data_IF_112196078086
#
_entry.id   IF_112196078086
#
_cell.length_a   1.000
_cell.length_b   1.000
_cell.length_c   1.000
_cell.angle_alpha   90.00
_cell.angle_beta   90.00
_cell.angle_gamma   90.00
#
_symmetry.space_group_name_H-M   'P 1'
#
loop_
_entity.id
_entity.type
_entity.pdbx_description
1 polymer ?
#
# COMPACT_ATOMS: atom_id res chain seq x y z
N UNK A 1 -4.10 -13.66 -32.95
CA UNK A 1 -3.62 -14.02 -31.57
C UNK A 1 -2.47 -13.18 -31.68
N UNK A 2 -1.16 -13.71 -32.39
CA UNK A 2 -0.08 -12.16 -32.29
C UNK A 2 -0.08 -11.37 -32.22
N UNK A 3 -1.57 -10.64 -33.35
CA UNK A 3 -1.43 -9.22 -33.64
C UNK A 3 -1.66 -8.31 -32.89
N UNK A 4 -2.95 -9.29 -31.15
CA UNK A 4 -3.61 -8.53 -29.92
C UNK A 4 -2.59 -8.49 -29.22
N UNK A 5 -1.78 -9.26 -29.22
CA UNK A 5 -0.43 -9.23 -27.80
C UNK A 5 0.45 -8.62 -28.54
N UNK A 6 0.39 -8.28 -29.63
CA UNK A 6 1.83 -6.91 -30.39
C UNK A 6 1.29 -5.68 -30.31
N UNK A 7 0.12 -5.26 -30.25
CA UNK A 7 -0.63 -4.36 -30.35
C UNK A 7 -0.47 -3.45 -29.02
N UNK A 8 -0.63 -4.86 -28.10
CA UNK A 8 -0.76 -4.19 -26.64
C UNK A 8 0.48 -3.87 -26.16
N UNK A 9 1.44 -4.76 -26.32
CA UNK A 9 2.92 -4.28 -25.94
C UNK A 9 3.44 -3.10 -26.97
N UNK A 10 2.91 -2.97 -28.15
CA UNK A 10 3.74 -1.61 -28.83
C UNK A 10 2.61 -0.22 -27.83
N UNK A 11 1.74 -0.49 -27.35
CA UNK A 11 0.93 0.43 -26.58
C UNK A 11 1.44 -0.09 -25.17
N UNK A 12 2.03 -0.54 -24.73
CA UNK A 12 2.61 -0.22 -23.31
C UNK A 12 3.68 0.65 -23.83
N UNK A 13 4.98 -0.19 -24.78
CA UNK A 13 6.51 0.46 -25.06
C UNK A 13 6.01 1.85 -24.67
N UNK A 14 4.76 2.31 -25.72
CA UNK A 14 4.58 4.18 -25.63
C UNK A 14 4.40 4.82 -24.10
N UNK A 15 3.75 3.81 -22.65
CA UNK A 15 4.07 4.41 -21.73
C UNK A 15 5.23 4.58 -21.19
N UNK A 16 6.16 4.30 -21.10
CA UNK A 16 7.53 4.50 -20.77
C UNK A 16 8.65 5.73 -21.57
N UNK A 17 7.99 6.66 -20.97
CA UNK A 17 8.61 7.88 -20.62
C UNK A 17 9.07 8.25 -19.17
N UNK A 18 9.44 7.80 -18.20
CA UNK A 18 10.36 8.66 -17.24
C UNK A 18 11.81 8.30 -17.78
N UNK A 19 11.91 9.70 -18.99
CA UNK A 19 13.74 9.98 -19.18
C UNK A 19 14.42 10.41 -17.82
N UNK A 20 15.37 9.87 -17.57
CA UNK A 20 16.16 11.01 -16.40
C UNK A 20 17.23 11.50 -17.19
N UNK A 21 17.12 13.02 -16.74
CA UNK A 21 17.87 13.50 -17.39
C UNK A 21 19.55 13.15 -17.25
N UNK A 22 20.14 13.15 -18.21
CA UNK A 22 21.36 13.03 -18.24
C UNK A 22 22.24 14.24 -19.42
N UNK A 23 23.30 14.00 -19.27
CA UNK A 23 24.39 14.90 -20.42
C UNK A 23 24.22 14.92 -21.71
N UNK A 24 23.06 14.08 -22.52
CA UNK A 24 22.40 14.06 -23.42
C UNK A 24 21.67 15.01 -23.93
N UNK A 25 20.61 15.46 -22.85
CA UNK A 25 19.45 16.31 -22.98
C UNK A 25 19.36 17.83 -23.50
N UNK A 26 18.53 17.84 -24.62
CA UNK A 26 18.70 18.88 -25.24
C UNK A 26 18.53 20.23 -24.81
N UNK A 27 19.32 21.11 -25.24
CA UNK A 27 18.74 22.69 -24.35
C UNK A 27 17.29 22.99 -23.84
N UNK A 28 16.22 22.18 -24.33
CA UNK A 28 15.00 22.30 -23.89
C UNK A 28 14.00 21.17 -23.48
N UNK A 29 14.98 20.67 -22.37
CA UNK A 29 14.31 19.76 -21.64
C UNK A 29 13.95 20.12 -20.43
N UNK A 30 12.17 19.73 -20.27
CA UNK A 30 11.46 20.53 -19.38
C UNK A 30 11.54 19.91 -17.92
N UNK A 31 12.42 18.72 -17.85
CA UNK A 31 12.92 18.39 -16.40
C UNK A 31 13.94 18.84 -15.73
N UNK A 32 14.75 20.40 -16.17
CA UNK A 32 14.92 20.89 -16.15
C UNK A 32 14.74 22.76 -15.75
N UNK A 33 13.44 22.80 -15.58
CA UNK A 33 12.81 23.88 -15.39
C UNK A 33 11.73 23.76 -14.47
N UNK A 34 12.55 24.23 -13.40
CA UNK A 34 11.66 24.38 -12.03
C UNK A 34 10.79 25.62 -11.84
N UNK A 35 9.93 26.17 -12.91
CA UNK A 35 8.66 27.61 -12.66
C UNK A 35 7.82 26.72 -12.11
N UNK A 36 6.78 27.35 -12.06
CA UNK A 36 5.51 26.58 -11.49
C UNK A 36 4.88 26.38 -12.93
N UNK A 37 5.18 27.27 -14.02
CA UNK A 37 4.56 26.78 -15.25
C UNK A 37 4.63 25.15 -15.33
N UNK A 38 5.76 24.99 -15.28
CA UNK A 38 6.65 23.15 -15.96
C UNK A 38 5.86 22.71 -14.82
N UNK A 39 5.72 22.44 -13.19
CA UNK A 39 5.14 21.98 -12.98
C UNK A 39 3.61 21.66 -13.45
N UNK A 40 2.92 22.74 -13.49
CA UNK A 40 1.53 22.68 -13.67
C UNK A 40 1.38 21.99 -15.26
N UNK A 41 2.41 22.50 -15.70
CA UNK A 41 2.51 21.29 -17.34
C UNK A 41 3.10 19.96 -17.44
N UNK A 42 4.00 19.76 -16.20
CA UNK A 42 3.74 18.19 -15.80
C UNK A 42 2.58 17.84 -14.95
N UNK A 43 1.95 18.47 -14.10
CA UNK A 43 0.64 17.74 -13.77
C UNK A 43 -0.36 17.17 -14.51
N UNK A 44 -0.63 18.57 -14.92
CA UNK A 44 -1.61 18.07 -16.99
C UNK A 44 -0.82 16.69 -17.87
N UNK A 45 0.14 16.60 -17.98
CA UNK A 45 1.00 15.56 -18.52
C UNK A 45 0.87 14.32 -17.76
N UNK A 46 1.08 14.60 -16.79
CA UNK A 46 0.74 13.36 -15.64
C UNK A 46 -0.86 12.70 -15.68
N UNK A 47 -1.32 13.65 -15.34
CA UNK A 47 -2.80 13.17 -15.02
C UNK A 47 -3.35 12.74 -16.60
N UNK A 48 -2.65 13.06 -18.38
CA UNK A 48 -3.36 12.72 -19.39
C UNK A 48 -2.79 10.90 -19.31
N UNK A 49 -1.36 10.92 -18.42
CA UNK A 49 -0.65 9.70 -19.10
C UNK A 49 -1.62 8.52 -17.79
N UNK A 50 -1.83 9.28 -17.36
CA UNK A 50 -2.68 8.02 -15.98
C UNK A 50 -4.01 8.00 -16.13
N UNK A 51 -4.66 8.71 -17.34
CA UNK A 51 -5.37 8.23 -18.08
C UNK A 51 -5.64 7.35 -19.23
N UNK A 52 -4.60 8.07 -19.73
CA UNK A 52 -4.19 6.53 -21.12
C UNK A 52 -3.45 5.33 -20.34
N UNK A 53 -3.30 5.07 -19.27
CA UNK A 53 -2.56 3.75 -18.27
C UNK A 53 -3.84 3.10 -17.99
N UNK A 54 -5.09 3.88 -17.51
CA UNK A 54 -6.43 3.35 -16.76
C UNK A 54 -6.90 2.83 -18.35
N UNK A 55 -7.36 3.57 -19.31
CA UNK A 55 -8.15 3.29 -20.22
C UNK A 55 -7.37 1.64 -21.36
N UNK A 56 -6.16 2.13 -20.80
CA UNK A 56 -4.96 0.76 -21.56
C UNK A 56 -5.72 -0.81 -20.42
N UNK A 57 -5.50 -0.40 -19.06
CA UNK A 57 -6.14 -1.28 -18.63
C UNK A 57 -7.63 -2.23 -18.53
N UNK A 58 -8.54 -1.06 -18.69
CA UNK A 58 -9.47 -1.51 -19.00
C UNK A 58 -9.67 -2.22 -20.44
N UNK A 59 -9.27 -1.42 -21.24
CA UNK A 59 -8.99 -2.56 -22.44
C UNK A 59 -7.98 -4.04 -22.39
N UNK A 60 -7.52 -4.19 -21.43
CA UNK A 60 -6.03 -5.62 -21.10
C UNK A 60 -7.62 -6.37 -20.48
N UNK A 61 -8.48 -5.81 -19.70
CA UNK A 61 -9.08 -6.53 -18.84
C UNK A 61 -10.44 -7.04 -19.63
N UNK A 62 -11.12 -6.32 -20.43
CA UNK A 62 -11.72 -6.64 -21.83
C UNK A 62 -11.64 -8.03 -22.50
N UNK A 63 -9.96 -7.96 -22.67
CA UNK A 63 -9.27 -8.90 -23.63
C UNK A 63 -9.31 -10.37 -23.13
N UNK A 64 -9.18 -9.80 -21.92
CA UNK A 64 -8.33 -11.44 -20.82
C UNK A 64 -9.94 -12.14 -20.75
N UNK A 65 -11.18 -10.97 -20.43
CA UNK A 65 -12.58 -11.93 -20.16
C UNK A 65 -13.23 -12.50 -21.66
N UNK A 66 -12.75 -11.79 -22.64
CA UNK A 66 -13.12 -12.55 -23.97
C UNK A 66 -12.43 -13.61 -24.06
N UNK A 67 -10.88 -13.54 -23.77
CA UNK A 67 -10.46 -14.47 -23.84
C UNK A 67 -10.85 -15.66 -23.20
N UNK A 68 -11.00 -15.81 -21.63
CA UNK A 68 -11.34 -16.86 -20.49
C UNK A 68 -12.54 -17.40 -20.81
N UNK A 69 -13.56 -16.49 -21.59
CA UNK A 69 -14.72 -16.93 -21.93
C UNK A 69 -15.84 -16.16 -20.98
N UNK A 70 -16.46 -15.90 -20.75
CA UNK A 70 -17.67 -15.50 -19.83
C UNK A 70 -18.16 -16.99 -18.80
N UNK A 71 -18.21 -16.96 -17.62
CA UNK A 71 -18.08 -18.33 -17.00
C UNK A 71 -19.42 -18.82 -17.44
N UNK A 72 -19.81 -20.01 -17.68
CA UNK A 72 -20.36 -20.85 -17.86
C UNK A 72 -21.41 -21.26 -16.80
N UNK A 73 -22.24 -20.52 -16.51
CA UNK A 73 -23.13 -21.13 -15.45
C UNK A 73 -23.47 -22.64 -15.76
N UNK A 74 -22.71 -23.25 -14.62
CA UNK A 74 -22.89 -24.26 -14.22
C UNK A 74 -21.95 -25.55 -13.89
N UNK A 75 -21.29 -25.49 -12.39
CA UNK A 75 -21.59 -26.60 -11.60
C UNK A 75 -20.98 -26.32 -9.97
N UNK A 76 -21.80 -25.96 -9.16
CA UNK A 76 -22.33 -26.71 -7.72
C UNK A 76 -20.36 -26.44 -7.43
N UNK A 77 -20.07 -25.26 -6.50
CA UNK A 77 -19.75 -25.84 -5.04
C UNK A 77 -20.64 -25.77 -4.01
N UNK A 78 -21.15 -26.65 -3.49
CA UNK A 78 -22.11 -26.36 -1.86
C UNK A 78 -21.54 -25.50 -1.47
N UNK A 79 -22.91 -24.67 -0.48
CA UNK A 79 -22.41 -23.64 -0.07
C UNK A 79 -21.13 -23.69 0.51
N UNK A 80 -20.60 -22.99 1.01
CA UNK A 80 -19.91 -22.02 2.27
C UNK A 80 -20.17 -21.61 2.82
N UNK A 81 -21.79 -22.45 3.34
CA UNK A 81 -22.43 -22.13 5.13
C UNK A 81 -21.53 -22.72 5.81
N UNK A 82 -20.70 -22.02 6.69
CA UNK A 82 -19.99 -21.76 7.97
C UNK A 82 -18.79 -21.91 8.13
N UNK A 83 -17.83 -21.77 7.01
CA UNK A 83 -16.61 -21.38 7.40
C UNK A 83 -16.41 -20.35 8.04
N UNK A 84 -16.01 -20.01 9.29
CA UNK A 84 -15.66 -18.80 10.57
C UNK A 84 -14.11 -18.51 9.16
N UNK A 85 -14.73 -17.00 8.72
CA UNK A 85 -13.29 -16.88 8.32
C UNK A 85 -12.18 -16.59 9.54
N UNK A 86 -11.03 -16.54 9.90
CA UNK A 86 -10.65 -15.73 11.24
C UNK A 86 -10.76 -14.17 10.43
N UNK A 87 -10.72 -13.57 11.67
CA UNK A 87 -10.06 -11.80 11.35
C UNK A 87 -8.83 -11.94 10.89
N UNK A 88 -8.62 -11.24 9.84
CA UNK A 88 -7.00 -10.63 9.67
C UNK A 88 -6.63 -9.70 10.33
N UNK A 89 -5.35 -9.92 11.16
CA UNK A 89 -4.53 -9.04 12.05
C UNK A 89 -3.52 -8.95 12.25
N UNK A 90 -2.67 -7.53 11.59
CA UNK A 90 -1.55 -7.16 11.44
C UNK A 90 -0.76 -6.69 13.16
N UNK A 91 -0.04 -7.73 13.42
CA UNK A 91 0.50 -7.04 14.97
C UNK A 91 1.99 -7.46 15.05
N UNK A 92 2.78 -6.50 15.72
CA UNK A 92 3.75 -6.40 16.11
C UNK A 92 4.23 -7.14 17.30
N UNK A 93 5.21 -8.91 17.15
CA UNK A 93 5.30 -9.51 17.87
C UNK A 93 6.39 -8.98 19.19
N UNK A 94 6.21 -8.75 20.36
CA UNK A 94 7.36 -7.61 21.41
C UNK A 94 8.49 -8.74 21.57
N UNK A 95 8.53 -9.51 21.12
CA UNK A 95 9.67 -10.28 21.61
C UNK A 95 10.75 -10.26 20.94
N UNK A 96 10.32 -10.19 19.20
CA UNK A 96 11.31 -10.19 17.97
C UNK A 96 11.52 -8.71 17.61
N UNK A 97 10.74 -7.75 18.10
CA UNK A 97 10.61 -6.64 18.34
C UNK A 97 11.77 -6.40 19.10
N UNK A 98 12.03 -6.72 20.22
CA UNK A 98 12.82 -6.10 21.02
C UNK A 98 14.34 -6.40 20.40
N UNK A 99 14.37 -7.90 19.95
CA UNK A 99 15.26 -8.87 19.68
C UNK A 99 16.05 -7.97 18.64
N UNK A 100 15.09 -7.73 17.45
CA UNK A 100 15.43 -6.54 16.45
C UNK A 100 16.22 -5.38 16.86
N UNK A 101 15.24 -4.56 17.55
CA UNK A 101 15.72 -3.78 18.65
C UNK A 101 16.88 -3.23 18.81
N UNK A 102 17.48 -4.67 19.88
CA UNK A 102 18.59 -4.37 20.65
C UNK A 102 20.17 -5.19 19.35
N UNK A 103 19.64 -5.04 18.54
CA UNK A 103 20.56 -5.59 17.21
C UNK A 103 20.79 -4.23 16.39
N UNK A 104 19.98 -3.86 16.24
CA UNK A 104 19.47 -2.08 14.98
C UNK A 104 20.62 -1.58 15.20
N UNK A 105 21.13 -1.38 14.09
CA UNK A 105 22.66 -0.46 13.81
C UNK A 105 22.26 1.08 14.04
N UNK A 106 20.37 1.13 13.42
CA UNK A 106 20.42 2.74 13.04
C UNK A 106 19.67 3.17 14.25
N UNK A 107 19.73 2.77 15.29
CA UNK A 107 19.17 3.14 16.65
C UNK A 107 18.93 4.50 17.20
N UNK A 108 20.24 5.70 16.41
CA UNK A 108 20.41 6.51 16.72
C UNK A 108 19.99 7.49 16.06
N UNK A 109 19.67 7.21 14.73
CA UNK A 109 19.24 7.66 13.53
C UNK A 109 17.44 7.70 13.83
N UNK A 110 17.21 6.46 14.36
CA UNK A 110 15.79 6.64 14.42
C UNK A 110 15.23 7.31 16.11
N UNK A 111 16.49 7.14 17.08
CA UNK A 111 15.95 8.08 18.22
C UNK A 111 16.18 9.54 17.89
N UNK A 112 16.85 9.90 16.94
CA UNK A 112 16.65 11.27 16.63
C UNK A 112 15.52 11.65 15.33
N UNK A 113 14.78 10.97 14.66
CA UNK A 113 13.73 10.88 14.00
C UNK A 113 12.68 11.03 14.70
N UNK A 114 12.37 10.37 16.08
CA UNK A 114 11.42 9.87 17.19
C UNK A 114 11.53 11.40 17.86
N UNK A 115 13.12 12.11 18.32
CA UNK A 115 12.72 13.29 18.98
C UNK A 115 12.40 14.54 17.68
N UNK A 116 12.04 14.41 16.52
CA UNK A 116 12.01 15.14 15.73
C UNK A 116 10.30 15.03 15.79
N UNK A 117 9.72 14.40 15.46
CA UNK A 117 8.71 13.84 15.47
C UNK A 117 7.84 14.13 16.58
N UNK A 118 8.59 14.04 17.98
CA UNK A 118 7.89 14.59 19.40
C UNK A 118 7.51 16.00 19.30
N UNK A 119 8.74 17.05 18.68
CA UNK A 119 8.63 18.20 18.69
C UNK A 119 7.40 18.90 17.94
N UNK A 120 7.05 18.01 16.74
CA UNK A 120 5.80 18.00 15.90
C UNK A 120 6.13 19.20 14.92
N UNK A 121 7.23 19.08 14.01
CA UNK A 121 7.61 19.67 13.02
C UNK A 121 7.62 19.13 11.81
N UNK A 122 7.18 19.16 10.76
CA UNK A 122 7.58 18.62 9.54
C UNK A 122 6.29 16.72 9.77
N UNK A 123 5.68 16.80 10.52
CA UNK A 123 5.33 15.16 11.18
C UNK A 123 5.37 14.38 10.16
N UNK A 124 4.98 14.76 9.00
CA UNK A 124 4.33 13.94 7.90
C UNK A 124 5.57 13.58 6.91
N UNK A 125 6.96 14.17 6.97
CA UNK A 125 7.53 13.97 6.23
C UNK A 125 8.58 12.96 7.78
N UNK A 126 8.59 13.26 8.88
CA UNK A 126 9.33 12.81 9.41
C UNK A 126 9.00 11.44 9.74
N UNK A 127 7.42 11.06 9.82
CA UNK A 127 7.09 9.76 9.77
C UNK A 127 7.30 8.90 8.76
N UNK A 128 7.16 9.31 7.45
CA UNK A 128 7.65 8.66 6.48
C UNK A 128 9.23 8.61 6.17
N UNK A 129 9.93 9.20 6.87
CA UNK A 129 11.58 8.81 6.89
C UNK A 129 11.79 8.13 7.90
N UNK A 130 11.06 7.82 9.27
CA UNK A 130 10.69 6.83 10.18
C UNK A 130 10.80 5.42 9.88
N UNK A 131 9.68 5.81 8.79
CA UNK A 131 9.31 3.98 8.21
C UNK A 131 10.35 4.00 7.24
N UNK A 132 10.95 4.68 6.63
CA UNK A 132 12.12 4.26 5.76
C UNK A 132 13.21 3.45 6.54
N UNK A 133 13.56 4.24 7.70
CA UNK A 133 14.22 3.72 8.02
C UNK A 133 13.95 2.33 9.00
N UNK A 134 13.28 2.36 9.38
CA UNK A 134 12.62 0.65 9.99
C UNK A 134 12.57 -0.20 9.17
N UNK A 135 11.38 0.00 7.85
CA UNK A 135 10.98 -0.87 6.97
C UNK A 135 12.05 -1.30 6.30
N UNK A 136 12.49 -0.36 5.52
CA UNK A 136 13.32 -0.26 3.97
C UNK A 136 15.02 -0.18 4.31
N UNK A 137 15.57 -0.41 5.40
CA UNK A 137 17.16 -0.71 5.46
C UNK A 137 17.58 -1.98 5.20
N UNK A 138 18.96 -1.96 4.66
CA UNK A 138 18.99 -3.10 4.02
C UNK A 138 18.98 -4.97 4.08
N UNK A 139 18.57 -5.19 5.98
CA UNK A 139 18.74 -5.89 7.15
C UNK A 139 17.18 -5.78 7.45
N UNK A 140 16.04 -5.13 6.94
CA UNK A 140 14.85 -4.82 7.81
C UNK A 140 13.76 -6.28 7.52
N UNK A 141 14.63 -7.40 7.68
CA UNK A 141 14.13 -8.51 8.02
C UNK A 141 12.79 -8.12 8.85
N UNK A 142 11.09 -7.43 8.76
CA UNK A 142 10.12 -7.70 9.76
C UNK A 142 9.46 -8.81 10.21
N UNK A 143 10.39 -9.72 10.61
CA UNK A 143 9.77 -10.77 10.86
C UNK A 143 9.23 -10.47 12.27
N UNK A 144 9.51 -9.68 12.97
CA UNK A 144 8.75 -9.06 14.53
C UNK A 144 7.38 -8.29 13.71
N UNK A 145 6.66 -8.14 12.37
CA UNK A 145 5.80 -7.85 11.88
C UNK A 145 4.82 -9.07 11.36
N UNK A 146 3.75 -9.10 12.07
CA UNK A 146 3.14 -10.68 11.84
C UNK A 146 1.63 -10.53 11.27
N UNK A 147 1.32 -11.26 10.61
CA UNK A 147 -0.30 -11.52 10.45
C UNK A 147 -0.76 -12.06 10.73
N UNK A 148 -2.19 -12.61 11.58
CA UNK A 148 -2.75 -13.83 11.97
C UNK A 148 -4.26 -13.80 11.04
N UNK A 149 -4.11 -14.91 11.43
CA UNK A 149 -5.76 -15.44 10.12
C UNK A 149 -5.41 -15.52 8.68
N UNK A 150 -4.32 -15.71 8.11
CA UNK A 150 -3.92 -16.18 7.17
C UNK A 150 -3.49 -17.86 7.01
N UNK A 151 -3.88 -18.38 6.48
CA UNK A 151 -3.46 -20.00 6.11
C UNK A 151 -2.11 -20.58 5.49
N UNK A 152 -1.37 -19.12 4.91
CA UNK A 152 -0.02 -19.41 4.73
C UNK A 152 1.12 -18.41 5.18
N UNK A 153 2.29 -18.52 4.93
CA UNK A 153 3.09 -17.65 5.57
C UNK A 153 2.90 -16.22 4.57
N UNK A 154 2.87 -14.88 4.65
CA UNK A 154 3.00 -14.08 3.84
C UNK A 154 4.29 -12.90 4.18
N UNK A 155 4.73 -12.21 3.14
CA UNK A 155 5.19 -10.89 3.58
C UNK A 155 4.36 -9.76 3.64
N UNK A 156 4.97 -8.69 4.54
CA UNK A 156 4.24 -7.59 4.67
C UNK A 156 5.08 -6.56 4.66
N UNK A 157 4.53 -5.63 4.52
CA UNK A 157 5.13 -3.74 4.64
C UNK A 157 4.20 -3.10 5.22
N UNK A 158 4.92 -2.01 6.02
CA UNK A 158 4.19 -1.47 6.69
C UNK A 158 4.45 0.37 6.14
N UNK A 159 3.91 1.45 5.74
CA UNK A 159 4.66 2.38 5.43
C UNK A 159 3.43 3.86 5.42
N UNK A 160 4.09 4.73 5.44
CA UNK A 160 3.33 5.97 6.10
C UNK A 160 4.25 6.96 5.11
N UNK A 161 2.69 7.45 4.41
CA UNK A 161 3.25 8.34 3.22
C UNK A 161 2.93 9.65 3.15
N UNK A 162 3.45 10.90 3.10
CA UNK A 162 2.99 12.11 3.13
C UNK A 162 1.62 12.20 1.99
N UNK A 163 0.33 12.51 2.03
CA UNK A 163 -0.61 13.07 1.80
C UNK A 163 -0.81 14.35 1.20
N UNK A 164 -1.35 14.24 0.30
CA UNK A 164 -1.47 15.48 -0.47
C UNK A 164 -3.09 15.90 -1.24
N UNK A 165 -3.83 16.77 -1.15
CA UNK A 165 -4.93 17.05 -0.96
C UNK A 165 -5.66 17.29 -2.78
N UNK A 166 -6.36 17.38 -3.02
CA UNK A 166 -6.71 17.62 -4.85
C UNK A 166 -6.20 18.80 -5.22
N UNK A 167 -5.62 19.70 -4.74
CA UNK A 167 -4.90 21.32 -4.90
C UNK A 167 -3.11 20.60 -4.91
N UNK A 168 -2.90 19.49 -4.33
CA UNK A 168 -1.33 19.14 -4.12
C UNK A 168 -0.84 19.97 -2.82
N UNK A 169 -1.79 20.45 -2.03
CA UNK A 169 -1.78 20.90 -0.68
C UNK A 169 -0.61 19.86 0.57
N UNK A 170 -0.19 19.51 1.86
CA UNK A 170 0.21 18.11 2.00
C UNK A 170 -0.87 18.59 3.12
N UNK A 171 -1.59 17.54 3.44
CA UNK A 171 -2.78 17.40 4.48
C UNK A 171 -3.27 16.54 5.45
N UNK A 172 -2.10 15.68 5.40
CA UNK A 172 -1.73 14.61 6.21
C UNK A 172 -0.75 13.56 5.82
N UNK A 173 -1.10 12.33 6.02
CA UNK A 173 -0.44 10.88 5.80
C UNK A 173 -1.28 10.35 5.05
N UNK A 174 -1.04 9.34 4.61
CA UNK A 174 -1.39 7.39 4.08
C UNK A 174 -0.84 6.49 4.94
N UNK A 175 -1.38 5.74 6.03
CA UNK A 175 -0.79 4.62 6.72
C UNK A 175 -1.22 3.60 5.62
N UNK A 176 -0.06 3.08 5.04
CA UNK A 176 -0.14 1.74 3.87
C UNK A 176 0.24 0.37 4.41
N UNK A 177 -0.70 -0.44 4.61
CA UNK A 177 -0.15 -1.83 4.63
C UNK A 177 -0.39 -2.95 3.52
N UNK A 178 1.32 -3.84 3.12
CA UNK A 178 0.89 -4.52 1.60
C UNK A 178 1.36 -5.61 2.33
N UNK A 179 0.72 -7.00 1.85
CA UNK A 179 0.67 -7.45 1.96
C UNK A 179 0.58 -9.13 0.82
N UNK A 180 1.90 -9.72 0.84
CA UNK A 180 1.66 -10.88 -0.48
C UNK A 180 2.25 -11.99 0.16
N UNK A 181 0.65 -13.21 -0.30
CA UNK A 181 0.86 -14.33 0.18
C UNK A 181 0.88 -15.18 -1.01
N UNK A 182 1.69 -16.01 -0.69
CA UNK A 182 1.82 -17.20 -1.59
C UNK A 182 1.08 -18.35 -1.39
N UNK A 183 0.21 -18.67 -2.40
CA UNK A 183 -0.45 -19.86 -1.81
C UNK A 183 -0.03 -20.77 -2.80
N UNK A 184 0.44 -21.84 -2.61
CA UNK A 184 1.08 -23.24 -3.71
C UNK A 184 1.43 -23.36 -4.47
N UNK A 185 2.44 -22.27 -4.16
CA UNK A 185 3.92 -22.10 -5.53
C UNK A 185 2.85 -21.43 -7.13
N UNK A 186 1.88 -21.10 -6.92
CA UNK A 186 1.22 -21.04 -8.49
C UNK A 186 0.45 -19.73 -8.19
N UNK A 187 0.03 -19.48 -7.07
CA UNK A 187 -1.24 -18.31 -6.99
C UNK A 187 -0.97 -16.94 -5.49
N UNK A 188 0.26 -16.05 -6.31
CA UNK A 188 0.25 -14.87 -5.45
C UNK A 188 -0.90 -14.15 -5.27
N UNK A 189 -1.60 -13.86 -3.86
CA UNK A 189 -2.46 -12.83 -3.31
C UNK A 189 -2.15 -11.64 -2.79
N UNK A 190 -2.52 -10.81 -3.43
CA UNK A 190 -2.22 -9.04 -3.05
C UNK A 190 -3.16 -8.65 -2.24
N UNK A 191 -2.99 -8.01 -0.91
CA UNK A 191 -3.96 -7.11 -0.40
C UNK A 191 -2.98 -5.57 -0.34
N UNK A 192 -3.88 -4.56 -0.65
CA UNK A 192 -3.31 -2.99 0.20
C UNK A 192 -4.34 -2.62 0.69
N UNK A 193 -3.88 -2.35 1.78
CA UNK A 193 -4.70 -1.61 2.56
C UNK A 193 -4.38 -0.02 3.10
N UNK A 194 -4.89 0.98 2.94
CA UNK A 194 -4.44 2.46 2.95
C UNK A 194 -5.87 3.47 3.80
N UNK A 195 -5.08 3.75 4.77
CA UNK A 195 -6.37 4.97 5.53
C UNK A 195 -5.45 6.50 5.58
N UNK A 196 -6.46 7.14 5.62
CA UNK A 196 -5.17 8.70 5.62
C UNK A 196 -5.91 9.00 7.12
N UNK A 197 -5.07 9.68 7.06
CA UNK A 197 -5.07 10.51 8.62
C UNK A 197 -4.57 11.94 8.41
N UNK A 198 -5.71 12.72 8.58
CA UNK A 198 -5.40 14.17 8.96
C UNK A 198 -4.76 14.20 10.42
N UNK A 199 -4.48 15.56 10.35
CA UNK A 199 -3.51 15.82 11.30
C UNK A 199 -2.78 15.17 12.10
N UNK A 200 -1.66 14.17 11.30
CA UNK A 200 -0.53 13.03 11.77
C UNK A 200 -0.09 12.91 13.22
N UNK A 201 0.62 14.60 13.94
CA UNK A 201 0.59 14.63 15.10
C UNK A 201 -0.06 14.43 15.94
N UNK A 202 -1.44 14.64 16.29
CA UNK A 202 -2.18 14.32 16.81
C UNK A 202 -2.27 12.87 17.03
N UNK A 203 -2.24 11.98 16.61
CA UNK A 203 -2.25 10.51 16.52
C UNK A 203 -0.70 9.83 16.50
N UNK A 204 0.29 9.84 15.98
CA UNK A 204 1.45 9.48 16.10
C UNK A 204 2.72 9.85 17.11
N UNK A 205 2.49 11.26 17.46
CA UNK A 205 3.36 11.24 18.68
C UNK A 205 3.56 10.61 19.86
N UNK A 206 4.73 10.30 19.85
CA UNK A 206 5.19 9.32 20.63
C UNK A 206 5.28 10.14 22.49
N UNK A 207 4.74 9.41 23.32
CA UNK A 207 4.52 9.33 24.43
C UNK A 207 5.10 9.14 25.34
N UNK A 208 6.42 7.99 24.87
CA UNK A 208 7.40 7.14 25.93
C UNK A 208 8.19 7.92 25.82
N UNK A 209 8.98 7.74 26.94
CA UNK A 209 10.60 8.68 27.33
C UNK A 209 11.73 7.50 26.80
N UNK A 210 11.32 6.28 26.42
CA UNK A 210 12.34 5.22 26.08
C UNK A 210 11.58 4.84 24.45
N UNK A 211 13.24 5.39 23.48
CA UNK A 211 12.67 5.39 22.16
C UNK A 211 12.47 4.30 21.34
N UNK A 212 12.79 2.92 22.19
CA UNK A 212 11.87 1.66 21.78
C UNK A 212 10.61 1.63 22.01
N UNK A 213 10.03 1.45 23.25
CA UNK A 213 8.96 1.88 23.57
C UNK A 213 7.52 2.97 22.71
N UNK A 214 8.82 4.33 22.39
CA UNK A 214 8.08 5.30 21.62
C UNK A 214 8.02 5.03 19.97
N UNK A 215 9.27 4.19 19.67
CA UNK A 215 8.68 3.82 18.31
C UNK A 215 7.07 2.30 18.10
N UNK A 216 7.87 1.62 19.01
CA UNK A 216 6.75 0.25 19.33
C UNK A 216 5.51 0.99 19.44
N UNK A 217 5.18 2.27 19.97
CA UNK A 217 3.68 2.77 19.99
C UNK A 217 3.34 3.88 18.79
N UNK A 218 3.68 3.95 18.17
CA UNK A 218 3.93 4.51 16.66
C UNK A 218 3.54 3.19 15.63
N UNK A 219 4.05 2.50 15.41
CA UNK A 219 3.89 1.33 15.01
C UNK A 219 2.55 0.59 15.64
N UNK A 220 2.03 0.34 16.82
CA UNK A 220 0.92 -0.07 16.79
C UNK A 220 -0.48 0.98 16.99
N UNK A 221 0.04 1.68 16.79
CA UNK A 221 -1.05 3.04 16.68
C UNK A 221 -1.66 2.56 14.93
N UNK A 222 -0.56 2.86 14.10
CA UNK A 222 -0.33 2.38 12.80
C UNK A 222 -1.45 1.37 11.73
N UNK A 223 -0.45 0.31 12.82
CA UNK A 223 -1.18 -1.08 12.98
C UNK A 223 -3.09 -1.14 13.25
N UNK A 224 -3.23 -0.56 14.37
CA UNK A 224 -4.73 -0.40 14.62
C UNK A 224 -5.59 0.35 13.75
N UNK A 225 -5.11 1.57 12.89
CA UNK A 225 -5.58 2.01 12.29
C UNK A 225 -5.83 1.19 10.75
N UNK A 226 -5.23 0.01 10.28
CA UNK A 226 -4.93 -0.11 9.50
C UNK A 226 -6.04 -1.96 9.66
N UNK A 227 -6.20 -2.38 10.60
CA UNK A 227 -6.40 -3.71 11.78
C UNK A 227 -8.15 -3.02 11.41
N UNK A 228 -8.15 -1.99 11.80
CA UNK A 228 -9.74 -0.95 12.13
C UNK A 228 -10.38 -1.53 10.60
N UNK A 229 -9.64 -0.85 9.75
CA UNK A 229 -9.99 -0.51 8.16
C UNK A 229 -10.36 -2.01 7.30
N UNK A 230 -9.09 -3.22 7.43
CA UNK A 230 -9.23 -4.25 6.95
C UNK A 230 -10.79 -5.15 7.96
N UNK A 231 -10.92 -4.97 9.11
CA UNK A 231 -12.54 -5.45 10.09
C UNK A 231 -13.42 -4.51 8.90
N UNK A 232 -13.57 -2.96 8.98
CA UNK A 232 -14.58 -2.67 8.03
C UNK A 232 -14.89 -2.80 6.47
N UNK A 233 -13.84 -3.49 6.03
CA UNK A 233 -14.24 -4.24 4.96
C UNK A 233 -14.31 -5.34 4.76
N UNK A 234 -14.08 -5.96 5.41
CA UNK A 234 -14.72 -7.69 5.97
C UNK A 234 -15.72 -7.37 6.19
N UNK A 235 -16.22 -6.42 7.12
CA UNK A 235 -17.86 -6.03 7.74
C UNK A 235 -18.49 -5.67 6.53
N UNK A 236 -18.12 -4.86 5.68
CA UNK A 236 -18.89 -4.34 4.36
C UNK A 236 -18.87 -5.41 3.49
N UNK A 237 -17.63 -5.80 3.20
CA UNK A 237 -18.02 -7.13 2.18
C UNK A 237 -19.27 -8.43 2.90
N UNK A 238 -19.31 -8.92 3.99
CA UNK A 238 -20.29 -9.91 4.52
C UNK A 238 -21.64 -9.37 4.52
N UNK A 239 -21.79 -7.94 4.73
CA UNK A 239 -22.87 -7.45 4.81
C UNK A 239 -23.33 -7.01 3.51
N UNK A 240 -22.99 -6.61 2.36
CA UNK A 240 -23.37 -6.52 0.71
C UNK A 240 -23.42 -7.71 0.16
N UNK A 241 -23.01 -8.85 0.80
CA UNK A 241 -22.53 -10.08 0.20
C UNK A 241 -23.73 -10.62 0.80
N UNK A 242 -24.74 -10.44 1.92
CA UNK A 242 -25.42 -11.64 2.65
C UNK A 242 -26.58 -11.88 1.52
N UNK A 243 -26.38 -13.18 0.82
CA UNK A 243 -26.60 -14.11 0.08
C UNK A 243 -28.44 -13.73 0.03
N UNK A 244 -29.12 -13.15 -0.80
CA UNK A 244 -30.36 -13.31 -0.37
C UNK A 244 -31.32 -15.06 -0.48
N UNK A 245 -31.92 -15.11 1.12
CA UNK A 245 -32.44 -16.74 1.32
C UNK A 245 -32.63 -16.92 0.11
N UNK A 246 -32.37 -17.97 0.14
CA UNK A 246 -32.62 -19.05 -1.47
C UNK A 246 -34.33 -19.42 -1.02
N UNK A 247 -35.07 -18.70 -1.58
CA UNK A 247 -36.56 -18.70 -1.06
C UNK A 247 -37.03 -19.63 -2.31
N UNK A 248 -36.92 -20.91 -1.20
CA UNK A 248 -37.57 -22.46 -1.89
C UNK A 248 -38.58 -22.10 -1.76
N UNK A 249 -39.23 -21.83 -3.19
CA UNK A 249 -40.54 -22.03 -3.96
C UNK A 249 -41.02 -23.54 -3.72
N UNK A 250 -42.08 -23.83 -3.02
CA UNK A 250 -42.85 -25.21 -2.73
C UNK A 250 -43.61 -25.14 -4.09
#
# INVERSE_FOLDING_TARGET
MGAAVAALRAAFDDIHVMHVCDENCPDNCDLSDYSEAAYRHHDEHNFDVREAIHDRASALVEALEEWLGAPTDGHTESPRSGALVVPLVASREPILYQQWWDREANRAEITDTLAQLADGSEAEYTLHELMLQVFQSEHAGTTWLQVHGLAADAHVSLDIDPAYDSQGVLDGVNVVLNLDVEVANTRRHWLSVSVYVAHPRAVFRPQASETEVGLGAVIDEALALINQEIAERDDFAATARQLLPSTTRQ
#
